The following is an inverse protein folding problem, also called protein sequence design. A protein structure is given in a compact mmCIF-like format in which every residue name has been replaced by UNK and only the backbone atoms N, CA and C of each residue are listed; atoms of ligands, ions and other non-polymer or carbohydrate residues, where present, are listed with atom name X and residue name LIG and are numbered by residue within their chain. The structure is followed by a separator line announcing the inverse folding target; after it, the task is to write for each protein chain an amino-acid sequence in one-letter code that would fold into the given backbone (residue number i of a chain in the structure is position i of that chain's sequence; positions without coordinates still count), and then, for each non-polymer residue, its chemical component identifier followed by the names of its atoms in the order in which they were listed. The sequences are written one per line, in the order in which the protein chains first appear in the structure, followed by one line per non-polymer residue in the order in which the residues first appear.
data_IF_042891058230
#
_entry.id   IF_042891058230
#
_cell.length_a   1.000
_cell.length_b   1.000
_cell.length_c   1.000
_cell.angle_alpha   90.00
_cell.angle_beta   90.00
_cell.angle_gamma   90.00
#
_symmetry.space_group_name_H-M   'P 1'
#
loop_
_entity.id
_entity.type
_entity.pdbx_description
1 polymer ?
#
# COMPACT_ATOMS: atom_id res chain seq x y z
N UNK A 1 -9.23 8.86 -14.06
CA UNK A 1 -8.35 7.96 -14.04
C UNK A 1 -7.44 7.52 -12.65
N UNK A 2 -8.37 6.26 -12.14
CA UNK A 2 -8.29 5.94 -10.88
C UNK A 2 -6.43 5.11 -10.56
N UNK A 3 -5.39 5.70 -10.33
CA UNK A 3 -4.44 5.24 -9.91
C UNK A 3 -4.82 4.20 -8.86
N UNK A 4 -4.84 2.76 -9.08
CA UNK A 4 -4.67 1.88 -8.02
C UNK A 4 -3.24 1.32 -7.97
N UNK A 5 -3.13 1.21 -7.08
CA UNK A 5 -1.18 0.96 -7.08
C UNK A 5 -1.14 -0.32 -6.28
N UNK A 6 -1.52 -1.61 -6.86
CA UNK A 6 -1.26 -3.17 -6.78
C UNK A 6 0.22 -2.99 -6.83
N UNK A 7 1.03 -3.20 -6.06
CA UNK A 7 2.56 -3.10 -5.79
C UNK A 7 3.09 -4.63 -5.47
N UNK A 8 2.27 -4.79 -4.02
CA UNK A 8 3.27 -6.29 -3.75
C UNK A 8 2.76 -7.46 -4.56
N UNK A 9 1.32 -7.74 -5.44
CA UNK A 9 1.10 -8.63 -6.35
C UNK A 9 1.64 -8.61 -7.49
N UNK A 10 2.12 -7.60 -8.09
CA UNK A 10 2.96 -7.68 -9.39
C UNK A 10 4.82 -7.94 -8.87
N UNK A 11 5.00 -7.89 -7.91
CA UNK A 11 6.30 -8.12 -7.60
C UNK A 11 6.08 -9.75 -6.99
N UNK A 12 5.29 -10.19 -6.32
CA UNK A 12 5.07 -11.70 -6.14
C UNK A 12 4.65 -12.01 -7.79
N UNK A 13 4.32 -11.95 -8.00
CA UNK A 13 4.19 -12.63 -9.66
C UNK A 13 5.35 -12.81 -10.30
N UNK A 14 6.55 -12.08 -10.32
CA UNK A 14 7.69 -11.95 -10.97
C UNK A 14 8.57 -13.25 -10.23
N UNK A 15 8.06 -13.06 -8.73
CA UNK A 15 9.24 -13.93 -7.74
C UNK A 15 8.83 -15.48 -8.05
N UNK A 16 7.26 -15.75 -7.75
CA UNK A 16 6.61 -16.73 -8.46
C UNK A 16 7.31 -17.84 -9.77
N UNK A 17 7.25 -16.74 -10.89
CA UNK A 17 8.03 -17.48 -12.22
C UNK A 17 9.40 -17.43 -11.83
N UNK A 18 10.42 -16.38 -11.30
CA UNK A 18 11.94 -16.97 -11.24
C UNK A 18 11.94 -18.30 -9.85
N UNK A 19 11.08 -18.14 -8.58
CA UNK A 19 11.12 -19.37 -7.93
C UNK A 19 10.92 -20.72 -9.30
N UNK A 20 10.01 -21.08 -10.27
CA UNK A 20 9.59 -22.35 -10.87
C UNK A 20 11.02 -22.30 -11.78
N UNK A 21 11.21 -21.00 -12.22
CA UNK A 21 12.60 -21.18 -12.99
C UNK A 21 13.83 -21.77 -12.49
N UNK A 22 14.27 -21.18 -11.25
CA UNK A 22 14.88 -22.16 -10.42
C UNK A 22 14.90 -23.36 -10.40
N UNK A 23 13.60 -23.86 -10.36
CA UNK A 23 13.49 -25.55 -10.09
C UNK A 23 13.79 -25.89 -10.92
N UNK A 24 13.41 -25.93 -12.30
CA UNK A 24 13.59 -26.23 -13.67
C UNK A 24 15.09 -25.99 -13.92
N UNK A 25 15.82 -25.32 -13.82
CA UNK A 25 17.38 -25.01 -13.95
C UNK A 25 17.99 -26.07 -12.97
N UNK A 26 17.18 -26.45 -12.00
CA UNK A 26 18.15 -26.72 -11.32
C UNK A 26 18.09 -28.92 -11.33
N UNK A 27 16.87 -28.55 -11.89
CA UNK A 27 16.62 -30.21 -12.25
C UNK A 27 17.24 -30.37 -13.89
N UNK A 28 17.10 -29.97 -14.34
CA UNK A 28 17.76 -29.84 -15.58
C UNK A 28 19.32 -29.83 -16.29
N UNK A 29 19.63 -29.36 -15.42
CA UNK A 29 21.80 -29.50 -15.01
C UNK A 29 21.81 -30.57 -14.85
N UNK A 30 21.28 -31.70 -14.28
CA UNK A 30 22.20 -32.43 -13.60
C UNK A 30 23.02 -32.37 -12.77
N UNK A 31 22.76 -31.00 -11.79
CA UNK A 31 23.90 -30.68 -10.60
C UNK A 31 23.89 -31.53 -9.39
N UNK A 32 23.16 -32.68 -9.56
CA UNK A 32 23.25 -33.84 -8.95
C UNK A 32 22.96 -34.64 -9.30
N UNK A 33 24.49 -35.48 -9.85
CA UNK A 33 24.50 -36.74 -9.89
C UNK A 33 25.24 -37.58 -8.52
N UNK A 34 23.89 -37.73 -7.80
CA UNK A 34 23.83 -37.91 -6.70
C UNK A 34 22.82 -39.51 -6.57
N UNK A 35 23.34 -40.39 -5.88
CA UNK A 35 22.60 -42.32 -6.09
C UNK A 35 21.01 -41.92 -6.02
N UNK A 36 20.11 -41.00 -5.47
CA UNK A 36 19.13 -40.69 -5.24
C UNK A 36 18.72 -39.56 -6.20
N UNK A 37 18.15 -39.89 -7.50
CA UNK A 37 17.73 -38.64 -8.10
C UNK A 37 16.48 -38.05 -7.57
N UNK A 38 15.91 -38.41 -6.24
CA UNK A 38 14.49 -37.70 -6.07
C UNK A 38 14.69 -37.28 -4.52
N UNK A 39 16.38 -37.04 -4.18
CA UNK A 39 16.85 -36.20 -3.01
C UNK A 39 16.10 -34.90 -2.80
N UNK A 40 16.60 -34.01 -3.78
CA UNK A 40 16.47 -33.08 -4.15
C UNK A 40 14.77 -32.66 -4.17
N UNK A 41 14.29 -32.71 -5.41
CA UNK A 41 12.90 -32.93 -4.82
C UNK A 41 11.75 -32.72 -3.76
N UNK A 42 12.52 -34.07 -2.81
CA UNK A 42 11.89 -34.39 -1.72
C UNK A 42 12.25 -33.39 -0.65
N UNK A 43 13.71 -32.76 -0.34
CA UNK A 43 13.83 -31.39 0.44
C UNK A 43 12.65 -30.73 -0.02
N UNK A 44 12.63 -29.99 -1.36
CA UNK A 44 12.05 -29.09 -1.71
C UNK A 44 10.70 -29.28 -1.03
N UNK A 45 10.12 -30.53 -1.34
CA UNK A 45 8.38 -30.23 -1.20
C UNK A 45 8.67 -30.02 0.73
N UNK A 46 9.41 -30.92 1.16
CA UNK A 46 9.73 -31.16 2.94
C UNK A 46 9.69 -29.62 3.34
N UNK A 47 10.39 -28.79 2.58
CA UNK A 47 10.48 -27.54 2.73
C UNK A 47 9.49 -26.57 2.57
N UNK A 48 8.74 -26.71 1.78
CA UNK A 48 7.93 -26.27 1.54
C UNK A 48 6.30 -26.67 2.07
N UNK A 49 5.82 -27.91 2.28
CA UNK A 49 5.37 -28.38 3.01
C UNK A 49 5.43 -27.86 4.79
N UNK A 50 6.36 -28.29 5.49
CA UNK A 50 6.90 -27.34 6.78
C UNK A 50 7.15 -25.81 6.72
N UNK A 51 7.20 -25.21 5.84
CA UNK A 51 6.80 -23.75 5.84
C UNK A 51 5.55 -23.48 6.29
N UNK A 52 4.72 -24.23 4.94
CA UNK A 52 3.18 -23.89 4.94
C UNK A 52 2.30 -23.97 5.91
N UNK A 53 2.64 -24.83 6.56
CA UNK A 53 2.14 -25.74 8.10
C UNK A 53 2.60 -24.37 9.05
N UNK A 54 3.69 -24.26 9.11
CA UNK A 54 4.40 -22.86 9.69
C UNK A 54 3.62 -21.78 10.11
N UNK A 55 3.38 -21.16 8.78
CA UNK A 55 2.64 -20.15 8.17
C UNK A 55 1.34 -19.40 8.42
N UNK A 56 0.37 -20.83 8.81
CA UNK A 56 -0.84 -21.52 8.67
C UNK A 56 -1.34 -21.53 10.21
N UNK A 57 -0.27 -22.34 10.74
CA UNK A 57 0.03 -22.14 12.34
C UNK A 57 -0.26 -20.88 12.96
N UNK A 58 0.96 -20.00 13.05
CA UNK A 58 0.99 -18.70 12.82
C UNK A 58 -0.27 -17.93 12.66
N UNK A 59 -0.33 -17.89 11.64
CA UNK A 59 -1.83 -16.82 11.01
C UNK A 59 -2.89 -17.54 12.11
N UNK A 60 -3.23 -18.46 11.98
CA UNK A 60 -4.47 -19.30 12.97
C UNK A 60 -4.38 -18.56 14.04
N UNK A 61 -3.30 -18.65 14.76
CA UNK A 61 -3.18 -18.30 16.13
C UNK A 61 -3.49 -16.63 16.29
N UNK A 62 -2.62 -16.01 15.29
CA UNK A 62 -3.25 -14.44 15.18
C UNK A 62 -4.59 -14.00 14.89
N UNK A 63 -5.40 -14.96 13.92
CA UNK A 63 -6.81 -14.84 14.06
C UNK A 63 -7.51 -15.34 14.96
N UNK A 64 -6.99 -16.14 16.27
CA UNK A 64 -7.85 -16.43 17.44
C UNK A 64 -7.48 -15.01 18.14
N UNK A 65 -6.26 -14.41 18.19
CA UNK A 65 -6.25 -13.82 19.06
C UNK A 65 -6.81 -12.11 19.07
N UNK A 66 -7.02 -11.89 17.66
CA UNK A 66 -7.97 -11.23 16.99
C UNK A 66 -9.48 -11.33 17.61
N UNK A 67 -9.91 -12.29 17.58
CA UNK A 67 -11.67 -12.81 17.66
C UNK A 67 -11.78 -12.71 19.34
N UNK A 68 -10.43 -12.97 20.11
CA UNK A 68 -10.49 -12.67 21.66
C UNK A 68 -10.34 -11.25 22.25
N UNK A 69 -9.56 -10.31 21.09
CA UNK A 69 -9.65 -8.91 21.58
C UNK A 69 -10.29 -8.36 20.59
N UNK A 70 -11.46 -8.67 20.44
CA UNK A 70 -12.80 -8.24 19.44
C UNK A 70 -11.54 -6.77 18.16
N UNK A 71 -10.25 -7.28 18.01
CA UNK A 71 -9.66 -6.22 16.66
C UNK A 71 -10.38 -5.59 15.51
N UNK A 72 -10.30 -4.62 15.33
CA UNK A 72 -10.35 -3.62 14.68
C UNK A 72 -10.03 -4.36 13.11
N UNK A 73 -10.89 -4.31 12.32
CA UNK A 73 -10.71 -4.62 10.99
C UNK A 73 -9.18 -3.71 10.27
N UNK A 74 -9.48 -2.44 10.26
CA UNK A 74 -8.34 -1.72 9.87
C UNK A 74 -7.08 -2.15 10.33
N UNK A 75 -6.81 -2.05 11.50
CA UNK A 75 -5.67 -2.11 12.78
C UNK A 75 -5.30 -3.75 12.28
N UNK A 76 -6.18 -4.76 11.86
CA UNK A 76 -5.87 -6.35 11.56
C UNK A 76 -4.88 -6.00 9.94
N UNK A 77 -5.76 -5.58 9.02
CA UNK A 77 -5.22 -5.03 7.69
C UNK A 77 -3.63 -4.55 7.88
N UNK A 78 -3.59 -3.25 8.25
CA UNK A 78 -2.56 -2.49 8.63
C UNK A 78 -1.39 -3.64 8.91
N UNK A 79 -1.72 -4.48 10.50
CA UNK A 79 -0.70 -5.44 10.83
C UNK A 79 -0.41 -6.33 9.99
N UNK A 80 -1.94 -6.78 9.02
CA UNK A 80 -1.09 -8.10 8.10
C UNK A 80 -0.59 -7.27 7.21
N UNK A 81 -0.43 -5.90 6.58
CA UNK A 81 0.63 -5.65 4.98
C UNK A 81 2.07 -4.99 5.71
N UNK A 82 2.17 -4.89 7.47
CA UNK A 82 3.33 -4.70 8.27
C UNK A 82 4.05 -5.95 7.69
N UNK A 83 3.20 -6.95 8.95
CA UNK A 83 4.27 -8.03 8.78
C UNK A 83 4.29 -8.78 7.17
N UNK A 84 3.84 -8.84 6.76
CA UNK A 84 4.16 -9.61 4.83
C UNK A 84 4.92 -8.55 4.18
N UNK A 85 4.72 -7.24 4.28
CA UNK A 85 6.11 -6.52 3.74
C UNK A 85 7.11 -6.62 4.21
N UNK A 86 7.25 -6.47 5.46
CA UNK A 86 8.93 -7.36 6.33
C UNK A 86 9.09 -7.97 6.41
N UNK A 87 8.14 -9.43 6.34
CA UNK A 87 8.59 -10.80 6.07
C UNK A 87 9.62 -10.65 4.34
N UNK A 88 8.85 -10.26 3.32
CA UNK A 88 9.31 -9.95 2.01
C UNK A 88 10.08 -9.52 1.77
N UNK A 89 10.86 -8.26 2.91
CA UNK A 89 12.09 -7.69 2.57
C UNK A 89 12.92 -8.62 3.31
N UNK A 90 12.51 -8.87 4.49
CA UNK A 90 13.74 -9.74 4.90
C UNK A 90 14.15 -10.85 4.22
N UNK A 91 12.90 -11.81 3.36
CA UNK A 91 13.98 -12.90 2.69
C UNK A 91 14.57 -12.52 1.27
N UNK A 92 14.44 -11.43 1.08
CA UNK A 92 15.00 -10.77 -0.28
C UNK A 92 16.64 -10.64 0.31
N UNK A 93 16.63 -9.64 1.55
CA UNK A 93 17.77 -9.63 1.46
C UNK A 93 18.38 -10.60 2.23
N UNK A 94 17.84 -11.43 2.90
CA UNK A 94 18.73 -12.68 3.31
C UNK A 94 18.94 -13.77 2.36
N UNK A 95 18.28 -13.46 1.13
CA UNK A 95 19.36 -14.51 -0.10
C UNK A 95 20.35 -13.45 -0.22
N UNK A 96 20.10 -12.48 -0.76
CA UNK A 96 20.99 -11.51 -1.09
C UNK A 96 22.78 -11.29 -0.09
N UNK A 97 22.47 -10.97 0.91
CA UNK A 97 23.94 -10.70 1.71
C UNK A 97 24.45 -12.31 1.81
N UNK A 98 23.61 -13.54 1.59
CA UNK A 98 24.20 -14.58 2.21
C UNK A 98 24.91 -15.26 0.68
N UNK A 99 24.40 -14.47 -0.78
CA UNK A 99 25.75 -14.59 -1.96
C UNK A 99 26.80 -13.87 -1.92
N UNK A 100 26.83 -12.68 -1.57
CA UNK A 100 27.44 -11.40 -1.30
C UNK A 100 29.20 -12.13 -0.27
N UNK A 101 28.71 -12.88 0.36
CA UNK A 101 30.02 -13.03 1.66
C UNK A 101 29.89 -14.30 1.20
N UNK A 102 29.07 -15.43 1.42
CA UNK A 102 29.65 -16.73 1.15
C UNK A 102 30.66 -17.16 -0.23
N UNK A 103 31.28 -17.83 -0.40
CA UNK A 103 31.82 -18.43 -1.53
C UNK A 103 30.24 -19.16 -2.25
N UNK A 104 30.16 -18.71 -3.66
CA UNK A 104 29.33 -19.33 -4.32
C UNK A 104 29.54 -20.94 -4.72
N UNK A 105 28.32 -21.55 -3.61
CA UNK A 105 27.94 -23.12 -3.89
C UNK A 105 26.98 -23.08 -4.89
N UNK A 106 26.80 -23.67 -6.17
CA UNK A 106 25.80 -23.65 -6.77
C UNK A 106 24.31 -24.51 -6.30
N UNK A 107 24.75 -25.73 -5.61
CA UNK A 107 23.84 -26.21 -4.88
C UNK A 107 22.87 -25.50 -4.02
N UNK A 108 24.09 -24.69 -2.92
CA UNK A 108 23.64 -24.22 -1.41
C UNK A 108 23.25 -22.86 -1.88
N UNK A 109 23.62 -22.26 -2.93
CA UNK A 109 22.96 -20.58 -3.68
C UNK A 109 21.72 -20.81 -4.06
N UNK A 110 21.32 -22.03 -4.86
CA UNK A 110 20.31 -22.40 -5.40
C UNK A 110 19.02 -22.56 -4.17
N UNK A 111 19.63 -23.42 -3.40
CA UNK A 111 18.28 -23.74 -2.76
C UNK A 111 18.35 -22.60 -1.44
N UNK A 112 19.38 -21.93 -1.26
CA UNK A 112 18.77 -20.45 -0.69
C UNK A 112 17.64 -19.38 -1.22
N UNK A 113 17.78 -19.49 -2.65
CA UNK A 113 17.13 -18.68 -3.46
C UNK A 113 15.85 -18.98 -3.23
N UNK A 114 15.85 -20.42 -3.77
CA UNK A 114 14.30 -20.99 -3.59
C UNK A 114 13.64 -20.75 -2.37
N UNK A 115 14.43 -21.28 -1.38
CA UNK A 115 13.95 -20.78 0.06
C UNK A 115 13.13 -19.37 0.61
N UNK A 116 14.35 -18.51 0.10
CA UNK A 116 14.19 -17.39 0.63
C UNK A 116 12.66 -16.94 -0.41
N UNK A 117 12.93 -16.93 -1.76
CA UNK A 117 11.43 -16.73 -2.58
C UNK A 117 10.58 -17.30 -1.99
N UNK A 118 10.34 -18.89 -1.90
CA UNK A 118 8.98 -19.71 -1.86
C UNK A 118 8.98 -18.86 -0.20
N UNK A 119 9.21 -18.54 0.42
CA UNK A 119 8.59 -17.74 2.09
C UNK A 119 8.33 -16.04 1.79
N UNK A 120 8.66 -15.50 0.77
CA UNK A 120 8.78 -14.55 0.31
C UNK A 120 6.64 -14.97 -0.17
N UNK A 121 6.90 -15.39 -0.96
CA UNK A 121 5.33 -15.85 -1.85
C UNK A 121 4.67 -16.67 0.06
N UNK A 122 5.12 -17.29 0.42
CA UNK A 122 4.17 -17.45 1.98
C UNK A 122 3.82 -16.15 2.77
N UNK A 123 4.73 -15.16 2.56
CA UNK A 123 4.29 -13.75 3.61
C UNK A 123 3.06 -13.26 2.54
N UNK A 124 3.17 -13.07 1.15
CA UNK A 124 1.97 -12.93 0.60
C UNK A 124 0.82 -13.71 0.45
N UNK A 125 0.76 -14.70 0.55
CA UNK A 125 -0.33 -15.62 0.64
C UNK A 125 -1.02 -15.34 1.81
N UNK A 126 -0.37 -15.09 2.92
CA UNK A 126 -0.39 -15.37 3.93
C UNK A 126 -1.10 -14.33 4.63
N UNK A 127 -0.45 -13.34 4.42
CA UNK A 127 -0.44 -11.62 5.08
C UNK A 127 -1.28 -10.66 3.98
N UNK A 128 -0.97 -11.08 3.05
CA UNK A 128 -1.19 -9.57 2.17
C UNK A 128 -2.31 -9.96 1.29
N UNK A 129 -2.27 -10.67 0.28
CA UNK A 129 -3.52 -11.80 -0.54
C UNK A 129 -5.10 -11.23 -0.53
N UNK A 130 -5.57 -11.64 0.77
CA UNK A 130 -6.74 -11.19 0.98
C UNK A 130 -6.78 -9.72 1.43
N UNK A 131 -5.70 -8.97 1.64
CA UNK A 131 -5.92 -7.40 2.34
C UNK A 131 -5.90 -6.58 0.81
N UNK A 132 -5.70 -6.97 0.20
CA UNK A 132 -5.28 -6.31 -1.26
C UNK A 132 -6.50 -6.02 -2.12
N UNK A 133 -7.70 -7.53 -1.61
CA UNK A 133 -8.80 -7.13 -2.03
C UNK A 133 -10.35 -6.49 -1.68
N UNK A 134 -9.77 -6.66 -0.50
CA UNK A 134 -10.65 -5.43 0.46
C UNK A 134 -9.88 -3.90 1.42
N UNK A 135 -8.61 -3.88 1.14
CA UNK A 135 -8.07 -2.87 1.62
C UNK A 135 -7.64 -1.75 0.01
N UNK A 136 -7.66 -0.37 0.16
CA UNK A 136 -6.92 0.82 -0.62
C UNK A 136 -5.70 1.31 0.21
N UNK A 137 -4.48 1.10 -0.27
CA UNK A 137 -3.33 1.77 0.25
C UNK A 137 -3.02 2.91 -0.81
N UNK A 138 -3.02 4.10 0.11
CA UNK A 138 -2.55 5.19 -1.34
C UNK A 138 -1.53 5.67 -1.51
N UNK A 139 -1.50 5.84 -2.76
CA UNK A 139 0.37 5.51 -3.54
C UNK A 139 0.88 6.90 -2.53
N UNK A 140 2.10 7.10 -3.08
CA UNK A 140 3.30 8.00 -1.98
C UNK A 140 3.45 8.71 -2.96
N UNK A 141 4.46 9.75 -2.50
CA UNK A 141 4.92 10.67 -3.64
C UNK A 141 5.19 10.06 -4.54
N UNK A 142 5.86 10.72 -5.74
CA UNK A 142 6.28 9.85 -6.81
C UNK A 142 7.86 10.21 -6.69
N UNK A 143 7.93 11.31 -6.17
CA UNK A 143 9.98 11.49 -5.47
C UNK A 143 10.48 10.93 -4.71
N UNK A 144 9.84 9.91 -3.90
CA UNK A 144 9.72 9.02 -2.85
C UNK A 144 10.11 7.76 -3.34
N UNK A 145 9.23 7.30 -4.63
CA UNK A 145 9.69 5.92 -5.44
C UNK A 145 10.98 6.19 -6.45
N UNK A 146 11.15 7.78 -6.56
CA UNK A 146 12.70 8.18 -7.67
C UNK A 146 13.73 8.24 -6.75
N UNK A 147 13.36 8.20 -5.26
CA UNK A 147 14.77 8.10 -4.31
C UNK A 147 15.17 6.81 -4.16
N UNK A 148 14.14 5.64 -4.19
CA UNK A 148 13.85 4.25 -3.63
C UNK A 148 14.85 3.85 -5.02
N UNK A 149 14.39 3.96 -6.42
CA UNK A 149 15.18 3.60 -7.25
C UNK A 149 16.54 4.07 -7.30
N UNK A 150 16.75 5.27 -7.14
CA UNK A 150 18.01 5.77 -7.13
C UNK A 150 19.16 4.67 -5.89
N UNK A 151 18.53 4.66 -4.63
CA UNK A 151 19.33 3.75 -3.99
C UNK A 151 19.08 2.28 -4.60
N UNK A 152 18.68 1.54 -5.67
CA UNK A 152 18.69 0.64 -5.68
C UNK A 152 19.39 0.44 -7.01
N UNK A 153 19.94 1.30 -7.43
CA UNK A 153 21.14 1.84 -8.60
C UNK A 153 22.41 1.98 -8.45
N UNK A 154 22.40 2.94 -6.99
CA UNK A 154 23.91 2.90 -6.25
C UNK A 154 23.84 1.11 -5.55
N UNK A 155 22.96 0.33 -5.22
CA UNK A 155 23.40 -0.81 -4.78
C UNK A 155 23.83 -1.82 -5.97
N UNK A 156 23.15 -1.48 -7.17
CA UNK A 156 23.52 -2.22 -8.39
C UNK A 156 25.41 -2.19 -8.61
N UNK A 157 25.19 -1.00 -8.63
CA UNK A 157 26.61 -0.06 -9.13
C UNK A 157 27.73 -0.49 -8.51
N UNK A 158 27.32 -0.59 -6.63
CA UNK A 158 28.39 -0.96 -5.92
C UNK A 158 28.64 -2.92 -5.76
N UNK A 159 27.59 -3.38 -5.89
CA UNK A 159 27.85 -4.88 -6.49
C UNK A 159 28.46 -5.58 -7.20
N UNK A 160 28.56 -4.91 -7.94
CA UNK A 160 29.29 -4.35 -9.76
C UNK A 160 30.53 -4.53 -9.53
N UNK A 161 30.70 -3.42 -8.66
CA UNK A 161 32.07 -3.09 -8.47
C UNK A 161 33.17 -4.03 -6.91
N UNK A 162 32.16 -4.82 -6.36
CA UNK A 162 32.51 -5.61 -5.73
C UNK A 162 33.08 -6.93 -6.51
N UNK A 163 32.14 -7.64 -7.28
CA UNK A 163 32.14 -8.27 -7.87
C UNK A 163 33.74 -8.25 -8.50
N UNK A 164 33.70 -7.06 -9.52
CA UNK A 164 35.24 -7.28 -10.33
C UNK A 164 36.43 -6.72 -9.10
N UNK A 165 36.33 -6.48 -7.67
CA UNK A 165 37.67 -6.29 -6.93
C UNK A 165 37.93 -7.89 -6.42
N UNK A 166 36.82 -8.37 -6.40
CA UNK A 166 36.96 -9.84 -5.90
C UNK A 166 37.46 -11.12 -7.18
N UNK A 167 37.22 -10.71 -7.82
CA UNK A 167 38.11 -11.32 -9.12
C UNK A 167 37.17 -12.65 -9.47
N UNK A 168 35.77 -12.22 -9.47
CA UNK A 168 34.61 -13.33 -9.60
C UNK A 168 34.04 -13.80 -11.24
N UNK A 169 34.94 -14.09 -11.73
CA UNK A 169 34.39 -14.30 -13.23
C UNK A 169 33.25 -15.66 -13.68
N UNK A 170 33.11 -16.39 -12.96
CA UNK A 170 32.38 -17.46 -13.18
C UNK A 170 30.39 -17.31 -12.84
N UNK A 171 30.44 -16.92 -11.44
CA UNK A 171 28.91 -16.08 -11.00
C UNK A 171 28.70 -15.02 -10.47
N UNK A 172 29.53 -13.63 -11.07
CA UNK A 172 29.30 -12.17 -11.31
C UNK A 172 27.80 -12.25 -12.29
N UNK A 173 27.62 -12.59 -13.42
CA UNK A 173 26.41 -12.34 -13.73
C UNK A 173 25.42 -12.98 -13.60
N UNK A 174 25.08 -14.17 -12.68
CA UNK A 174 24.08 -14.27 -11.88
C UNK A 174 24.03 -13.23 -10.75
N UNK A 175 24.66 -12.93 -9.64
CA UNK A 175 24.71 -12.10 -8.68
C UNK A 175 23.96 -10.82 -8.92
N UNK A 176 24.59 -10.09 -10.59
CA UNK A 176 23.81 -9.06 -10.66
C UNK A 176 22.64 -9.66 -11.25
N UNK A 177 22.40 -10.39 -12.08
CA UNK A 177 20.75 -10.59 -12.46
C UNK A 177 19.90 -11.31 -10.96
N UNK A 178 20.22 -11.40 -10.13
CA UNK A 178 19.71 -11.92 -8.20
C UNK A 178 19.77 -10.05 -7.97
N UNK A 179 20.51 -9.15 -7.77
CA UNK A 179 20.79 -7.94 -7.65
C UNK A 179 19.27 -7.01 -8.21
N UNK A 180 19.37 -7.32 -9.48
CA UNK A 180 18.56 -6.43 -10.70
C UNK A 180 17.26 -7.06 -10.55
N UNK A 181 16.66 -8.22 -9.88
CA UNK A 181 15.44 -9.20 -9.23
C UNK A 181 15.25 -8.14 -8.64
N UNK A 182 15.83 -8.56 -7.45
CA UNK A 182 15.22 -8.05 -6.16
C UNK A 182 15.18 -6.52 -5.62
N UNK A 183 15.96 -5.88 -6.53
CA UNK A 183 16.16 -4.11 -6.64
C UNK A 183 14.67 -4.09 -7.28
N UNK A 184 14.17 -4.97 -8.43
CA UNK A 184 12.48 -4.28 -8.68
C UNK A 184 11.82 -4.77 -7.53
N UNK A 185 11.78 -6.30 -6.84
CA UNK A 185 11.18 -6.16 -6.06
C UNK A 185 10.84 -5.10 -4.41
N UNK A 186 12.40 -5.03 -4.39
CA UNK A 186 11.85 -3.71 -3.48
C UNK A 186 11.75 -2.38 -3.81
N UNK A 187 11.72 -1.89 -4.67
CA UNK A 187 11.11 -0.99 -5.43
C UNK A 187 9.76 -0.92 -5.28
N UNK A 188 9.31 -1.96 -5.46
CA UNK A 188 7.77 -2.42 -5.25
C UNK A 188 6.83 -2.02 -3.97
N UNK A 189 8.13 -3.33 -2.51
CA UNK A 189 7.54 -3.26 -1.35
C UNK A 189 7.87 -2.08 -0.20
N UNK A 190 9.13 -1.19 -0.81
CA UNK A 190 8.97 -0.06 0.02
C UNK A 190 8.11 0.91 0.27
N UNK A 191 7.54 1.47 -0.78
CA UNK A 191 7.14 2.10 -0.94
C UNK A 191 5.60 2.33 -0.41
N UNK A 192 5.26 0.66 -0.67
CA UNK A 192 4.12 -0.04 0.16
C UNK A 192 3.96 -0.13 2.19
N UNK A 193 5.28 -0.57 2.16
CA UNK A 193 5.60 -0.60 3.81
C UNK A 193 5.40 0.81 4.19
N UNK A 194 6.04 1.71 3.27
CA UNK A 194 5.89 3.37 4.04
C UNK A 194 4.85 3.77 4.11
N UNK A 195 4.11 3.68 2.86
CA UNK A 195 2.63 3.92 3.22
C UNK A 195 1.44 3.30 3.87
N UNK A 196 2.01 2.17 4.54
CA UNK A 196 1.40 1.21 5.70
C UNK A 196 1.68 2.08 7.04
N UNK A 197 2.85 1.98 6.83
CA UNK A 197 3.46 2.56 8.58
C UNK A 197 3.11 4.30 8.58
N UNK A 198 2.96 4.86 7.53
CA UNK A 198 2.05 6.06 7.64
C UNK A 198 0.62 6.37 7.11
N UNK A 199 -0.05 5.19 7.78
CA UNK A 199 -1.45 5.29 8.57
C UNK A 199 -2.43 5.25 6.85
N UNK A 200 -1.54 5.33 5.69
CA UNK A 200 -2.20 5.38 4.22
C UNK A 200 -3.43 4.49 3.33
N UNK A 201 -3.89 3.63 4.86
CA UNK A 201 -4.47 2.14 4.04
C UNK A 201 -6.20 2.47 4.24
N UNK A 202 -7.01 2.36 3.65
CA UNK A 202 -8.32 2.47 3.66
C UNK A 202 -9.28 1.26 3.48
N UNK A 203 -10.34 1.14 4.31
CA UNK A 203 -11.18 -0.44 3.36
C UNK A 203 -12.17 0.75 3.09
N UNK A 204 -12.96 0.39 1.75
CA UNK A 204 -14.10 0.82 0.88
C UNK A 204 -15.02 -0.06 1.68
N UNK A 205 -16.33 1.48 2.38
CA UNK A 205 -17.67 0.99 2.43
C UNK A 205 -18.57 0.68 1.99
N UNK A 206 -18.86 -0.49 1.97
CA UNK A 206 -20.06 -0.97 1.41
C UNK A 206 -21.34 -0.52 1.82
N UNK A 207 -22.21 -0.02 1.32
CA UNK A 207 -23.53 0.95 1.81
C UNK A 207 -24.03 -0.53 2.11
N UNK A 208 -24.37 -0.64 3.11
CA UNK A 208 -25.56 -0.90 3.62
C UNK A 208 -26.53 -0.44 3.87
N UNK A 209 -27.52 0.13 3.34
CA UNK A 209 -28.28 1.13 3.48
C UNK A 209 -29.63 1.07 4.67
N UNK A 210 -28.85 1.80 5.75
CA UNK A 210 -29.98 2.25 7.04
C UNK A 210 -31.55 1.84 6.56
N UNK A 211 -32.35 0.81 6.54
CA UNK A 211 -33.74 0.90 6.93
C UNK A 211 -34.02 1.76 7.56
N UNK A 212 -34.05 2.97 7.17
CA UNK A 212 -35.60 3.83 7.76
C UNK A 212 -36.45 3.66 7.37
N UNK A 213 -37.64 2.89 8.18
CA UNK A 213 -39.01 2.92 8.04
C UNK A 213 -39.80 4.07 7.71
N UNK A 214 -40.36 2.98 6.50
CA UNK A 214 -42.21 3.56 6.45
C UNK A 214 -42.20 5.16 6.15
N UNK A 215 -42.22 5.51 4.95
CA UNK A 215 -43.75 5.96 4.14
C UNK A 215 -43.69 6.69 3.07
N UNK A 216 -44.34 6.29 2.09
CA UNK A 216 -45.27 6.94 0.85
C UNK A 216 -44.07 7.48 -0.73
N UNK A 217 -44.84 6.17 -1.31
CA UNK A 217 -45.44 6.69 -2.44
C UNK A 217 -44.10 6.42 -3.61
N UNK A 218 -44.31 5.78 -4.48
CA UNK A 218 -43.69 5.41 -6.41
C UNK A 218 -43.19 6.44 -7.04
N UNK A 219 -41.78 6.55 -7.98
CA UNK A 219 -41.76 6.96 -8.94
C UNK A 219 -40.72 5.68 -9.88
N UNK A 220 -40.97 5.28 -10.55
CA UNK A 220 -39.62 4.55 -11.74
C UNK A 220 -38.59 4.35 -11.61
N UNK A 221 -37.53 3.16 -12.27
CA UNK A 221 -36.34 2.77 -12.67
C UNK A 221 -35.97 3.70 -13.70
N UNK A 222 -34.95 4.40 -13.51
CA UNK A 222 -33.92 4.49 -14.19
C UNK A 222 -32.47 4.22 -13.90
N UNK A 223 -31.68 2.52 -14.53
CA UNK A 223 -30.76 2.18 -14.25
C UNK A 223 -30.03 3.16 -14.72
N UNK A 224 -28.71 3.30 -13.84
CA UNK A 224 -27.81 4.26 -13.99
C UNK A 224 -26.14 3.44 -13.22
N UNK A 225 -25.16 2.99 -14.40
CA UNK A 225 -24.36 1.71 -13.48
C UNK A 225 -23.64 3.01 -13.45
N UNK A 226 -23.00 3.17 -12.20
CA UNK A 226 -22.01 4.26 -11.61
C UNK A 226 -21.28 3.68 -10.04
N UNK A 227 -20.89 2.84 -9.97
CA UNK A 227 -19.53 2.64 -8.61
C UNK A 227 -19.12 3.26 -7.96
N UNK A 228 -20.43 4.04 -7.02
CA UNK A 228 -20.22 5.63 -6.01
C UNK A 228 -19.73 4.62 -4.19
N UNK A 229 -18.77 4.32 -4.12
CA UNK A 229 -18.35 4.39 -2.69
C UNK A 229 -18.03 5.77 -2.06
N UNK A 230 -18.72 5.87 -1.45
CA UNK A 230 -18.13 7.27 -0.75
C UNK A 230 -17.65 7.25 0.67
N UNK A 231 -16.44 7.69 1.00
CA UNK A 231 -15.56 7.67 2.09
C UNK A 231 -16.07 8.57 3.41
N UNK A 232 -16.20 7.75 4.49
CA UNK A 232 -16.26 9.04 5.56
C UNK A 232 -15.21 8.62 7.08
N UNK A 233 -14.71 9.24 7.12
CA UNK A 233 -13.82 9.03 8.45
C UNK A 233 -14.74 8.95 9.84
N UNK A 234 -14.87 7.80 10.52
CA UNK A 234 -15.75 7.81 11.53
C UNK A 234 -14.47 7.58 12.56
N UNK A 235 -14.08 8.91 12.82
CA UNK A 235 -13.47 8.98 14.30
C UNK A 235 -14.26 8.77 15.50
N UNK A 236 -13.72 7.84 16.09
CA UNK A 236 -14.74 7.53 17.76
C UNK A 236 -13.39 6.65 18.42
N UNK A 237 -12.72 7.58 19.57
CA UNK A 237 -12.44 7.53 20.52
C UNK A 237 -11.99 8.89 21.61
N UNK A 238 -12.88 9.74 22.11
CA UNK A 238 -12.28 10.59 23.14
C UNK A 238 -11.48 9.86 24.26
N UNK A 239 -10.76 10.09 24.54
CA UNK A 239 -10.56 10.73 26.35
C UNK A 239 -9.03 11.33 26.40
N UNK A 240 -8.86 12.49 26.86
CA UNK A 240 -8.25 13.39 27.17
C UNK A 240 -6.68 13.02 27.34
N UNK A 241 -6.21 14.19 26.68
CA UNK A 241 -4.69 14.84 26.64
C UNK A 241 -4.88 16.48 26.20
N UNK A 242 -4.79 17.29 27.44
CA UNK A 242 -4.36 18.31 27.04
C UNK A 242 -4.41 19.52 25.73
N UNK A 243 -5.77 20.17 25.43
CA UNK A 243 -6.02 20.89 24.79
C UNK A 243 -4.20 21.89 24.60
N UNK A 244 -3.70 21.60 23.25
CA UNK A 244 -2.80 22.93 22.43
C UNK A 244 -3.41 23.47 21.61
N UNK A 245 -4.17 24.27 21.57
CA UNK A 245 -4.63 25.40 20.12
C UNK A 245 -5.22 24.37 18.88
N UNK A 246 -6.55 24.29 18.59
CA UNK A 246 -7.08 23.68 17.83
C UNK A 246 -6.93 24.31 16.42
N UNK A 247 -5.97 24.32 15.69
CA UNK A 247 -5.46 24.80 14.39
C UNK A 247 -6.10 23.89 13.37
N UNK A 248 -7.12 24.56 13.19
CA UNK A 248 -8.24 24.05 12.42
C UNK A 248 -7.76 24.51 10.47
N UNK A 249 -7.38 23.65 10.20
CA UNK A 249 -6.73 23.62 8.64
C UNK A 249 -7.27 23.17 7.46
N UNK A 250 -7.20 23.70 6.41
CA UNK A 250 -7.87 23.59 5.22
C UNK A 250 -7.14 22.00 4.57
N UNK A 251 -8.02 20.80 4.38
CA UNK A 251 -7.85 19.53 3.68
C UNK A 251 -7.38 19.56 2.78
N UNK A 252 -6.96 20.58 1.68
CA UNK A 252 -6.70 20.77 0.39
C UNK A 252 -5.42 21.43 0.94
N UNK A 253 -5.37 22.46 1.33
CA UNK A 253 -3.84 23.60 1.23
C UNK A 253 -3.13 23.15 2.17
N UNK A 254 -3.89 22.55 3.60
CA UNK A 254 -2.94 22.24 4.83
C UNK A 254 -2.68 24.23 5.53
N UNK A 255 -3.68 25.09 4.93
CA UNK A 255 -3.11 26.10 5.75
C UNK A 255 -4.16 26.49 7.05
N UNK A 256 -3.98 26.57 8.20
CA UNK A 256 -4.79 27.25 8.84
C UNK A 256 -5.91 28.14 8.52
N UNK A 257 -6.98 27.82 8.65
CA UNK A 257 -8.14 28.95 8.71
C UNK A 257 -8.00 29.86 9.57
N UNK A 258 -8.35 31.30 8.54
CA UNK A 258 -8.77 32.34 9.26
C UNK A 258 -9.49 33.42 9.04
N UNK A 259 -10.04 34.23 9.82
CA UNK A 259 -11.04 34.80 9.37
C UNK A 259 -10.73 36.21 8.88
N UNK A 260 -9.97 36.70 9.32
CA UNK A 260 -8.87 37.88 8.84
C UNK A 260 -8.54 37.94 7.25
N UNK A 261 -7.67 36.87 6.76
CA UNK A 261 -7.33 36.53 5.09
C UNK A 261 -8.52 35.67 4.71
N UNK A 262 -8.67 36.31 3.61
CA UNK A 262 -9.91 36.13 2.55
C UNK A 262 -9.30 34.80 1.98
N UNK A 263 -8.37 34.67 1.65
CA UNK A 263 -7.99 33.40 0.89
C UNK A 263 -8.15 31.74 1.70
N UNK A 264 -7.69 32.42 2.97
CA UNK A 264 -7.85 31.27 3.96
C UNK A 264 -9.21 31.19 5.11
N UNK A 265 -9.97 32.18 4.55
CA UNK A 265 -11.53 31.83 5.55
C UNK A 265 -12.38 30.58 4.65
N UNK A 266 -13.08 29.91 5.92
CA UNK A 266 -13.45 28.40 5.36
C UNK A 266 -14.70 28.66 5.51
N UNK A 267 -15.65 28.00 3.60
CA UNK A 267 -16.75 28.79 3.11
C UNK A 267 -17.39 27.23 3.32
N UNK A 268 -18.55 26.95 3.11
CA UNK A 268 -19.28 25.95 3.23
C UNK A 268 -19.72 25.34 1.56
N UNK A 269 -19.61 24.20 0.98
CA UNK A 269 -19.98 23.90 0.06
C UNK A 269 -21.59 23.65 0.43
N UNK A 270 -22.54 24.85 -0.28
CA UNK A 270 -24.15 24.50 0.21
C UNK A 270 -24.75 22.92 -0.42
N UNK A 271 -24.56 22.43 -1.64
CA UNK A 271 -25.23 21.22 -1.41
C UNK A 271 -24.50 20.04 -0.52
N UNK A 272 -23.42 19.74 -0.06
CA UNK A 272 -23.10 18.60 0.37
C UNK A 272 -22.38 18.96 2.39
N UNK A 273 -22.12 20.10 2.40
CA UNK A 273 -21.90 20.68 3.76
C UNK A 273 -20.31 21.07 3.94
N UNK A 274 -19.15 20.15 3.10
CA UNK A 274 -17.94 20.03 2.97
C UNK A 274 -17.04 21.66 3.26
N UNK A 275 -16.26 21.94 3.81
CA UNK A 275 -15.76 23.13 3.84
C UNK A 275 -14.49 22.89 4.03
N UNK A 276 -13.98 24.13 2.95
CA UNK A 276 -12.64 24.43 2.05
C UNK A 276 -12.65 26.00 2.46
N UNK A 277 -11.15 26.34 2.34
CA UNK A 277 -10.87 27.94 2.59
C UNK A 277 -11.23 28.68 1.22
N UNK A 278 -11.60 29.72 1.08
CA UNK A 278 -11.90 30.15 -0.03
C UNK A 278 -11.05 30.33 -1.28
N UNK A 279 -9.61 30.20 -1.03
CA UNK A 279 -8.58 30.22 -2.00
C UNK A 279 -8.61 28.84 -2.72
N UNK A 280 -8.63 27.78 -2.15
CA UNK A 280 -9.06 26.63 -2.77
C UNK A 280 -10.04 26.53 -3.84
N UNK A 281 -11.75 27.26 -3.05
CA UNK A 281 -12.71 27.22 -4.01
C UNK A 281 -12.44 27.94 -5.08
N UNK A 282 -11.87 29.43 -5.24
CA UNK A 282 -11.89 30.19 -6.17
C UNK A 282 -11.04 29.29 -7.28
N UNK A 283 -9.89 28.68 -7.27
CA UNK A 283 -8.86 27.52 -7.85
C UNK A 283 -9.73 26.79 -8.63
N UNK A 284 -10.34 26.43 -7.72
CA UNK A 284 -11.49 25.03 -8.26
C UNK A 284 -12.75 25.66 -9.15
N UNK A 285 -12.98 26.60 -9.21
CA UNK A 285 -13.97 27.98 -9.79
C UNK A 285 -13.26 27.78 -11.29
N UNK A 286 -12.14 28.42 -10.99
CA UNK A 286 -11.16 28.68 -12.28
C UNK A 286 -11.24 27.58 -13.31
N UNK A 287 -11.02 26.18 -12.86
CA UNK A 287 -10.92 24.99 -13.41
C UNK A 287 -12.10 24.70 -14.10
N UNK A 288 -13.59 24.98 -13.73
CA UNK A 288 -14.58 24.32 -13.76
C UNK A 288 -15.33 25.54 -14.27
N UNK A 289 -15.09 26.26 -15.60
CA UNK A 289 -16.02 27.21 -16.13
C UNK A 289 -16.76 28.20 -14.85
N UNK A 290 -16.26 28.61 -14.74
CA UNK A 290 -16.35 29.65 -13.29
C UNK A 290 -18.00 29.88 -12.97
N UNK A 291 -18.49 28.95 -12.55
CA UNK A 291 -19.62 28.25 -11.85
C UNK A 291 -20.25 28.02 -11.26
N UNK A 292 -19.53 26.73 -11.28
CA UNK A 292 -19.39 25.21 -10.50
C UNK A 292 -18.58 24.50 -9.90
N UNK A 293 -18.47 24.00 -8.56
CA UNK A 293 -17.64 23.61 -7.72
C UNK A 293 -17.81 22.08 -7.86
N UNK A 294 -16.87 21.12 -8.16
CA UNK A 294 -17.12 19.88 -7.49
C UNK A 294 -16.59 19.60 -6.28
N UNK A 295 -17.20 19.58 -5.18
CA UNK A 295 -16.71 18.90 -4.41
C UNK A 295 -15.41 17.62 -4.21
N UNK A 296 -14.12 17.88 -3.70
CA UNK A 296 -13.01 17.06 -3.97
C UNK A 296 -13.27 15.63 -3.21
N UNK A 297 -14.24 16.00 -1.47
CA UNK A 297 -14.55 14.75 -0.58
C UNK A 297 -15.44 13.91 -1.38
N UNK A 298 -16.83 14.85 -1.81
CA UNK A 298 -17.80 13.52 -1.89
C UNK A 298 -18.08 13.79 -3.67
N UNK A 299 -17.96 14.86 -4.66
CA UNK A 299 -18.16 14.60 -5.73
C UNK A 299 -19.40 15.39 -6.17
N UNK A 300 -20.11 15.85 -4.75
CA UNK A 300 -21.21 16.48 -5.63
C UNK A 300 -20.45 18.22 -6.04
N UNK A 301 -21.92 18.24 -7.10
CA UNK A 301 -21.79 19.74 -7.91
C UNK A 301 -22.23 20.65 -6.73
N UNK A 302 -21.55 22.09 -6.22
CA UNK A 302 -22.31 22.87 -5.92
C UNK A 302 -22.27 24.38 -7.09
N UNK A 303 -22.97 24.81 -7.52
CA UNK A 303 -23.68 25.97 -8.53
C UNK A 303 -23.51 26.95 -7.43
N UNK A 304 -22.52 28.00 -8.15
CA UNK A 304 -21.67 29.10 -7.00
C UNK A 304 -22.68 30.42 -7.73
N UNK A 305 -23.42 31.14 -7.34
CA UNK A 305 -24.25 32.09 -8.24
C UNK A 305 -23.19 33.46 -8.17
N UNK A 306 -22.45 34.37 -9.22
CA UNK A 306 -21.72 34.69 -9.57
C UNK A 306 -20.57 34.85 -9.13
N UNK A 307 -20.53 33.79 -9.46
CA UNK A 307 -19.01 33.20 -9.94
C UNK A 307 -17.83 33.17 -8.98
N UNK A 308 -17.83 33.40 -7.89
CA UNK A 308 -16.69 33.88 -6.85
C UNK A 308 -17.02 32.82 -5.54
N UNK A 309 -16.05 32.17 -5.27
CA UNK A 309 -15.79 31.76 -3.81
C UNK A 309 -16.69 32.05 -2.59
N UNK A 310 -16.67 33.49 -2.88
CA UNK A 310 -17.23 34.32 -1.76
C UNK A 310 -18.65 34.57 -1.87
N UNK A 311 -19.06 34.02 -2.43
CA UNK A 311 -20.51 34.03 -2.47
C UNK A 311 -21.44 32.50 -1.85
N UNK A 312 -20.38 31.87 -1.09
CA UNK A 312 -20.17 31.08 -0.57
C UNK A 312 -20.78 30.95 0.99
N UNK A 313 -21.52 30.70 1.81
CA UNK A 313 -21.43 30.57 3.43
C UNK A 313 -20.34 30.26 4.14
N UNK A 314 -19.84 31.57 4.88
CA UNK A 314 -18.61 31.42 6.12
C UNK A 314 -19.47 30.28 6.93
N UNK A 315 -18.16 29.29 7.19
CA UNK A 315 -18.36 28.41 8.25
C UNK A 315 -17.89 29.33 10.05
N UNK A 316 -18.58 30.43 10.58
CA UNK A 316 -18.71 30.72 11.76
C UNK A 316 -18.29 29.68 12.60
N UNK A 317 -19.13 28.56 12.63
CA UNK A 317 -18.42 27.64 13.74
C UNK A 317 -17.16 27.32 13.81
N UNK A 318 -16.78 27.20 12.59
CA UNK A 318 -15.32 26.79 12.55
C UNK A 318 -14.32 28.39 13.22
N UNK A 319 -14.95 29.30 12.89
CA UNK A 319 -14.19 30.69 12.92
C UNK A 319 -14.01 30.52 14.41
N UNK A 320 -15.39 30.12 15.21
CA UNK A 320 -15.58 30.51 16.49
C UNK A 320 -14.52 29.46 16.95
N UNK A 321 -13.97 28.47 16.76
CA UNK A 321 -13.03 27.13 17.47
C UNK A 321 -11.79 27.28 17.19
N UNK A 322 -11.22 28.75 16.45
CA UNK A 322 -9.94 28.49 15.83
C UNK A 322 -9.46 30.55 16.47
N UNK A 323 -10.63 30.74 16.94
CA UNK A 323 -10.35 32.22 18.15
C UNK A 323 -10.81 31.76 19.43
#
# INVERSE_FOLDING_TARGET
MGQVTYFPKAAQDVCTLVTFYSIILMLGNGIFDSSDPLYVPRLFLQFAFASSCVFTFFKSLMVCHDKVRKTGKLEKYRRDYQIGCFGMIIAIYTAFIYMCYNKFQLVTSSFLFFACNFVSILFYLTFIRDCESKCRVRPVKGYLIAMIAFFHVIGVITTYNLLILRDFPHYGGVLLAVQVMYSFELTLLIPTLYAVLMNRIEIPIKSTVMKAGEAGTMRELRSFDGDGVSYTSVDETGESALMSETDAECEICMMKYDGAVEKHTPRILIKCGHTMCQGCIGNLLEYNSQQEVCCPFCQQVTVVNGGSASYLPKNYGMLKLIR
#
